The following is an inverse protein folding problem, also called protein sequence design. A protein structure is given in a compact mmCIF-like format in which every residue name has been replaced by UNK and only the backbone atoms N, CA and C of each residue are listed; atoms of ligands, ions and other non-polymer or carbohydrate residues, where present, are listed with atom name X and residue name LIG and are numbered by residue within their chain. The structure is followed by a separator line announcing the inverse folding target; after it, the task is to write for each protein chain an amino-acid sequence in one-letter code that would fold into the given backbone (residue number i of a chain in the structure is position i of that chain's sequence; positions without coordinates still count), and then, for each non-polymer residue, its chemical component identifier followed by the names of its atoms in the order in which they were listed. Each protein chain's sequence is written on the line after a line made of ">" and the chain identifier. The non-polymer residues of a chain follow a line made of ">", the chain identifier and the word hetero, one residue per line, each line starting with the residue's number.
data_IF_730293581565
#
_entry.id   IF_730293581565
#
_cell.length_a   1.000
_cell.length_b   1.000
_cell.length_c   1.000
_cell.angle_alpha   90.00
_cell.angle_beta   90.00
_cell.angle_gamma   90.00
#
_symmetry.space_group_name_H-M   'P 1'
#
loop_
_entity.id
_entity.type
_entity.pdbx_description
1 polymer ?
#
# COMPACT_ATOMS: atom_id res chain seq x y z
N UNK A 1 17.50 -24.26 31.27
CA UNK A 1 16.81 -23.36 30.65
C UNK A 1 17.26 -22.66 30.14
N UNK A 2 17.25 -22.64 28.26
CA UNK A 2 17.75 -21.42 27.69
C UNK A 2 17.38 -20.45 27.88
N UNK A 3 18.21 -19.18 28.62
CA UNK A 3 17.80 -17.76 28.78
C UNK A 3 17.34 -17.07 27.55
N UNK A 4 16.94 -16.54 27.28
CA UNK A 4 16.91 -15.19 25.88
C UNK A 4 17.86 -14.38 26.17
N UNK A 5 18.65 -14.24 25.24
CA UNK A 5 19.79 -12.78 25.07
C UNK A 5 19.13 -12.39 24.14
N UNK A 6 18.85 -11.09 24.80
CA UNK A 6 18.53 -9.60 24.10
C UNK A 6 19.78 -8.72 23.29
N UNK A 7 21.16 -9.30 23.90
CA UNK A 7 22.26 -8.79 22.98
C UNK A 7 22.21 -9.30 21.81
N UNK A 8 21.35 -9.90 21.00
CA UNK A 8 21.52 -10.64 20.14
C UNK A 8 21.01 -9.50 19.05
N UNK A 9 19.88 -8.93 19.77
CA UNK A 9 18.78 -7.99 19.03
C UNK A 9 19.67 -6.34 18.69
N UNK A 10 20.43 -6.09 19.47
CA UNK A 10 21.58 -5.18 19.82
C UNK A 10 22.81 -5.02 18.83
N UNK A 11 23.30 -6.10 18.86
CA UNK A 11 24.45 -6.60 17.97
C UNK A 11 24.03 -7.65 16.87
N UNK A 12 24.60 -7.30 15.78
CA UNK A 12 24.90 -8.51 14.50
C UNK A 12 23.94 -8.22 13.51
N UNK A 13 23.18 -9.51 12.65
CA UNK A 13 22.64 -9.49 11.74
C UNK A 13 21.10 -9.15 12.17
N UNK A 14 20.99 -9.05 12.96
CA UNK A 14 19.24 -9.37 13.25
C UNK A 14 18.96 -7.97 13.77
N UNK A 15 20.42 -7.09 14.57
CA UNK A 15 20.10 -5.50 14.46
C UNK A 15 20.06 -4.83 13.36
N UNK A 16 20.87 -5.28 12.39
CA UNK A 16 20.56 -5.08 11.23
C UNK A 16 19.02 -5.05 10.21
N UNK A 17 18.70 -6.31 10.73
CA UNK A 17 17.72 -6.45 9.76
C UNK A 17 16.26 -5.84 10.20
N UNK A 18 16.56 -5.70 11.72
CA UNK A 18 15.28 -4.52 12.60
C UNK A 18 15.63 -3.13 11.92
N UNK A 19 17.09 -2.76 11.89
CA UNK A 19 17.04 -1.38 11.45
C UNK A 19 16.45 -1.13 9.76
N UNK A 20 16.83 -2.29 8.78
CA UNK A 20 16.33 -2.39 7.47
C UNK A 20 14.88 -2.65 7.33
N UNK A 21 14.17 -2.84 8.33
CA UNK A 21 12.80 -3.60 8.41
C UNK A 21 11.50 -2.20 9.03
N UNK A 22 13.15 -1.83 9.91
CA UNK A 22 12.00 0.13 10.38
C UNK A 22 12.28 1.34 9.47
N UNK A 23 13.05 0.90 8.33
CA UNK A 23 13.96 2.20 7.50
C UNK A 23 12.44 1.64 5.93
N UNK A 24 12.41 0.99 5.99
CA UNK A 24 11.51 0.40 5.18
C UNK A 24 10.02 1.01 5.22
N UNK A 25 9.75 0.49 6.57
CA UNK A 25 7.91 0.95 6.95
C UNK A 25 8.26 2.70 6.93
N UNK A 26 8.94 3.33 7.96
CA UNK A 26 9.08 4.53 7.27
C UNK A 26 9.10 5.21 6.01
N UNK A 27 10.05 4.49 5.18
CA UNK A 27 9.73 4.65 3.58
C UNK A 27 8.81 4.97 3.35
N UNK A 28 8.14 3.35 3.30
CA UNK A 28 6.45 3.13 2.76
C UNK A 28 5.69 4.34 3.30
N UNK A 29 5.92 4.93 4.68
CA UNK A 29 4.45 5.73 5.10
C UNK A 29 5.19 7.12 4.68
N UNK A 30 6.35 7.37 4.47
CA UNK A 30 6.30 8.61 4.07
C UNK A 30 6.03 8.93 2.55
N UNK A 31 5.59 7.82 1.90
CA UNK A 31 5.46 7.92 0.41
C UNK A 31 3.84 7.82 0.25
N UNK A 32 3.40 6.66 1.03
CA UNK A 32 1.91 6.08 1.18
C UNK A 32 0.95 7.30 1.04
N UNK A 33 1.49 8.14 2.61
CA UNK A 33 0.71 8.58 3.45
C UNK A 33 0.12 9.59 2.49
N UNK A 34 1.15 11.04 1.93
CA UNK A 34 0.55 12.14 0.97
C UNK A 34 0.04 11.85 -0.07
N UNK A 35 0.07 10.74 -0.96
CA UNK A 35 -0.93 9.77 -1.75
C UNK A 35 -2.08 9.57 -1.29
N UNK A 36 -2.56 8.60 -0.02
CA UNK A 36 -3.60 8.56 0.65
C UNK A 36 -4.39 9.75 0.80
N UNK A 37 -3.78 11.36 1.85
CA UNK A 37 -4.66 11.95 1.87
C UNK A 37 -4.82 13.48 0.74
N UNK A 38 -4.03 12.98 -0.68
CA UNK A 38 -5.03 13.65 -1.55
C UNK A 38 -5.81 12.73 -2.16
N UNK A 39 -5.66 11.54 -2.48
CA UNK A 39 -6.63 10.38 -2.51
C UNK A 39 -8.07 10.82 -1.24
N UNK A 40 -7.43 10.43 -0.65
CA UNK A 40 -8.92 10.75 0.34
C UNK A 40 -9.42 11.78 0.70
N UNK A 41 -8.77 13.40 0.11
CA UNK A 41 -9.47 14.82 0.19
C UNK A 41 -10.22 14.85 -1.36
N UNK A 42 -9.96 13.99 -2.37
CA UNK A 42 -10.38 14.15 -3.48
C UNK A 42 -11.67 13.31 -3.27
N UNK A 43 -11.87 11.95 -3.12
CA UNK A 43 -12.31 11.28 -2.60
C UNK A 43 -13.88 11.99 -1.33
N UNK A 44 -13.28 12.88 -0.49
CA UNK A 44 -13.71 13.48 -0.15
C UNK A 44 -14.73 14.24 -0.69
N UNK A 45 -14.45 15.52 -1.49
CA UNK A 45 -14.94 16.09 -2.61
C UNK A 45 -15.63 15.72 -3.38
N UNK A 46 -15.72 14.32 -3.85
CA UNK A 46 -16.64 13.79 -4.83
C UNK A 46 -17.96 13.60 -4.26
N UNK A 47 -17.86 12.77 -2.66
CA UNK A 47 -18.63 12.44 -1.69
C UNK A 47 -19.51 14.18 -1.48
N UNK A 48 -19.25 15.10 -1.18
CA UNK A 48 -19.97 15.81 -0.81
C UNK A 48 -20.90 16.63 -2.09
N UNK A 49 -20.13 16.22 -3.02
CA UNK A 49 -20.75 16.78 -4.49
C UNK A 49 -22.24 17.01 -4.74
N UNK A 50 -23.27 18.17 -4.59
CA UNK A 50 -24.33 18.38 -5.22
C UNK A 50 -24.76 17.12 -6.77
N UNK A 51 -24.24 16.77 -7.45
CA UNK A 51 -24.34 16.27 -8.74
C UNK A 51 -24.14 14.22 -8.16
N UNK A 52 -24.96 13.98 -8.31
CA UNK A 52 -25.87 12.16 -8.23
C UNK A 52 -24.62 11.40 -8.58
N UNK A 53 -23.50 12.06 -9.85
CA UNK A 53 -22.85 11.09 -10.49
C UNK A 53 -21.33 11.01 -9.90
N UNK A 54 -20.93 12.26 -9.28
CA UNK A 54 -19.77 12.24 -8.76
C UNK A 54 -20.18 11.43 -7.82
N UNK A 55 -21.02 12.06 -6.16
CA UNK A 55 -21.25 11.32 -5.37
C UNK A 55 -21.46 9.96 -4.98
N UNK A 56 -21.78 9.23 -6.23
CA UNK A 56 -22.15 7.87 -6.75
C UNK A 56 -20.79 7.55 -6.85
N UNK A 57 -19.77 8.02 -7.85
CA UNK A 57 -18.59 7.66 -7.78
C UNK A 57 -17.42 7.75 -6.70
N UNK A 58 -17.72 8.53 -5.90
CA UNK A 58 -17.21 8.44 -4.18
C UNK A 58 -17.64 7.44 -3.31
N UNK A 59 -18.55 7.32 -3.48
CA UNK A 59 -19.04 6.03 -3.06
C UNK A 59 -18.83 4.67 -3.41
N UNK A 60 -18.67 4.32 -4.71
CA UNK A 60 -18.15 2.83 -4.97
C UNK A 60 -16.68 3.25 -4.59
N UNK A 61 -15.96 3.86 -5.13
CA UNK A 61 -14.52 3.81 -4.65
C UNK A 61 -14.27 3.56 -3.19
N UNK A 62 -15.35 3.77 -1.67
CA UNK A 62 -15.20 3.84 -0.50
C UNK A 62 -15.44 2.06 -0.64
N UNK A 63 -16.50 1.87 -1.10
CA UNK A 63 -17.14 0.74 -0.40
C UNK A 63 -16.31 -0.23 -1.08
N UNK A 64 -15.91 -0.62 -2.27
CA UNK A 64 -14.54 -1.13 -2.67
C UNK A 64 -13.95 -1.62 -2.10
N UNK A 65 -12.44 -0.10 -1.53
CA UNK A 65 -11.96 -0.63 -0.57
C UNK A 65 -11.89 -0.60 0.45
N UNK A 66 -12.93 -0.42 1.10
CA UNK A 66 -13.32 -0.80 2.60
C UNK A 66 -14.07 -2.34 2.77
N UNK A 67 -14.32 -3.20 1.57
CA UNK A 67 -14.97 -4.22 1.46
C UNK A 67 -14.21 -5.11 1.44
N UNK A 68 -13.00 -4.80 0.69
CA UNK A 68 -11.83 -5.95 0.34
C UNK A 68 -10.41 -5.68 1.37
N UNK A 69 -9.99 -6.93 2.14
CA UNK A 69 -8.92 -7.61 3.33
C UNK A 69 -7.00 -6.49 2.59
N UNK A 70 -7.15 -5.90 3.52
CA UNK A 70 -5.33 -5.17 2.97
C UNK A 70 -4.86 -6.86 2.32
N UNK A 71 -4.88 -7.76 2.81
CA UNK A 71 -3.95 -8.77 2.31
C UNK A 71 -3.73 -9.14 1.14
N UNK A 72 -5.31 -9.47 0.61
CA UNK A 72 -6.17 -9.92 -0.34
C UNK A 72 -5.98 -8.71 -1.82
N UNK A 73 -5.91 -6.99 -1.22
CA UNK A 73 -5.65 -5.69 -1.60
C UNK A 73 -3.99 -5.85 -2.60
N UNK A 74 -3.00 -6.21 -1.23
CA UNK A 74 -1.69 -6.43 -1.23
C UNK A 74 -1.20 -7.07 -2.35
N UNK A 75 -2.02 -8.67 -2.36
CA UNK A 75 -1.53 -9.79 -3.12
C UNK A 75 -2.47 -9.34 -4.70
N UNK A 76 -3.55 -9.03 -4.71
CA UNK A 76 -3.93 -8.51 -5.88
C UNK A 76 -2.89 -7.74 -6.75
N UNK A 77 -2.20 -6.77 -6.33
CA UNK A 77 -1.59 -5.63 -6.80
C UNK A 77 -0.28 -6.27 -7.08
N UNK A 78 0.47 -7.44 -6.40
CA UNK A 78 1.61 -8.08 -6.36
C UNK A 78 1.15 -8.79 -7.66
N UNK A 79 0.08 -9.86 -7.82
CA UNK A 79 0.21 -10.95 -8.31
C UNK A 79 -0.99 -11.29 -9.74
N UNK A 80 -2.11 -9.99 -9.18
CA UNK A 80 -3.11 -10.12 -10.17
C UNK A 80 -3.15 -9.27 -11.27
N UNK A 81 -2.69 -8.08 -10.45
CA UNK A 81 -2.44 -6.70 -11.53
C UNK A 81 -1.71 -6.32 -12.58
N UNK A 82 -0.70 -7.56 -12.37
CA UNK A 82 0.54 -7.56 -13.40
C UNK A 82 0.19 -8.16 -15.01
N UNK A 83 -0.63 -9.02 -14.40
CA UNK A 83 -1.57 -9.88 -15.67
C UNK A 83 -2.37 -9.36 -16.48
N UNK A 84 -2.75 -8.35 -16.35
CA UNK A 84 -3.86 -7.56 -16.85
C UNK A 84 -2.92 -6.37 -17.48
N UNK A 85 -1.70 -5.83 -17.68
CA UNK A 85 -0.69 -5.32 -18.06
C UNK A 85 -0.39 -5.96 -19.53
N UNK A 86 -0.41 -4.90 -20.76
CA UNK A 86 0.42 -5.16 -22.03
C UNK A 86 2.10 -5.88 -21.19
N UNK A 87 2.69 -6.42 -21.98
CA UNK A 87 3.74 -7.36 -21.68
C UNK A 87 5.08 -6.57 -21.77
N UNK A 88 5.19 -5.51 -22.45
CA UNK A 88 6.17 -4.42 -22.26
C UNK A 88 5.93 -3.46 -21.02
N UNK A 89 4.73 -2.87 -20.56
CA UNK A 89 4.52 -2.49 -18.86
C UNK A 89 4.91 -3.72 -17.58
N UNK A 90 4.72 -5.11 -17.87
CA UNK A 90 4.38 -5.86 -17.34
C UNK A 90 6.31 -6.31 -16.97
N UNK A 91 6.76 -6.14 -18.20
CA UNK A 91 8.59 -6.21 -17.68
C UNK A 91 9.21 -5.55 -17.04
N UNK A 92 8.71 -4.40 -17.21
CA UNK A 92 8.93 -3.19 -16.86
C UNK A 92 8.79 -3.11 -15.36
N UNK A 93 7.84 -4.02 -14.95
CA UNK A 93 7.24 -3.81 -13.45
C UNK A 93 8.07 -4.94 -13.27
N UNK A 94 8.33 -6.16 -13.57
CA UNK A 94 8.96 -6.77 -12.77
C UNK A 94 10.58 -6.63 -12.72
N UNK A 95 11.14 -5.55 -13.81
CA UNK A 95 12.66 -4.92 -13.66
C UNK A 95 12.98 -4.15 -12.53
N UNK A 96 11.74 -3.82 -12.14
CA UNK A 96 11.75 -2.68 -10.45
C UNK A 96 11.43 -3.24 -9.29
N UNK A 97 10.80 -2.80 -8.20
CA UNK A 97 10.88 -3.45 -7.30
C UNK A 97 9.50 -3.00 -7.34
N UNK A 98 8.99 -4.42 -7.62
CA UNK A 98 6.98 -5.06 -8.03
C UNK A 98 6.64 -4.65 -6.08
N UNK A 99 7.99 -5.46 -5.46
CA UNK A 99 7.21 -5.10 -3.68
C UNK A 99 6.81 -4.32 -3.54
N UNK A 100 7.65 -3.21 -3.11
CA UNK A 100 7.79 -1.65 -3.28
C UNK A 100 6.43 -0.89 -3.77
N UNK A 101 6.47 -1.34 -4.90
CA UNK A 101 5.17 -0.68 -6.04
C UNK A 101 3.33 -1.31 -5.60
N UNK A 102 3.94 -2.46 -5.51
CA UNK A 102 2.38 -3.41 -4.93
C UNK A 102 1.94 -2.56 -3.84
N UNK A 103 3.02 -3.00 -2.85
CA UNK A 103 2.97 -2.02 -1.42
C UNK A 103 2.15 -0.31 -1.39
N UNK A 104 2.78 0.13 -2.28
CA UNK A 104 2.32 1.86 -2.25
C UNK A 104 1.37 1.59 -2.71
N UNK A 105 1.19 1.40 -4.12
CA UNK A 105 -0.31 1.25 -4.60
C UNK A 105 -1.64 0.72 -3.48
N UNK A 106 -1.59 -0.42 -3.02
CA UNK A 106 -2.60 -0.96 -2.51
C UNK A 106 -2.47 -0.10 -1.56
N UNK A 107 -1.71 0.10 -0.37
CA UNK A 107 -1.79 0.94 0.87
C UNK A 107 -2.18 2.48 0.49
N UNK A 108 -1.90 2.87 0.01
CA UNK A 108 -2.05 3.96 -0.66
C UNK A 108 -3.90 4.05 -1.21
N UNK A 109 -4.30 3.20 -1.85
CA UNK A 109 -6.15 3.17 -2.43
C UNK A 109 -6.32 2.67 -1.39
N UNK A 110 -6.26 1.57 -0.10
CA UNK A 110 -6.74 1.41 1.09
C UNK A 110 -6.68 2.47 2.17
N UNK A 111 -5.77 3.60 2.46
CA UNK A 111 -5.93 3.87 3.28
C UNK A 111 -6.37 5.67 2.53
N UNK A 112 -6.29 5.82 1.48
CA UNK A 112 -7.45 6.84 0.98
C UNK A 112 -8.83 6.95 1.28
N UNK A 113 -9.18 5.48 1.46
CA UNK A 113 -10.62 5.29 1.36
C UNK A 113 -11.43 5.09 2.97
N UNK A 114 -10.41 5.29 4.07
CA UNK A 114 -10.54 5.27 5.17
C UNK A 114 -10.93 7.19 5.31
#
# INVERSE_FOLDING_TARGET
>A
MPTFDFSLLLAGPYHAMLWAGLRLSLTLLAVTLPLALVLGLLVAVLRLSPLAPLRWTGFLFVESQRNIPLLAHMLFWYFGAPELLPDSAKEWLYQHNIEAIAAVVSLSLYAGAF
#
